data_IF_878054052156
#
_entry.id   IF_878054052156
#
_cell.length_a   1.000
_cell.length_b   1.000
_cell.length_c   1.000
_cell.angle_alpha   90.00
_cell.angle_beta   90.00
_cell.angle_gamma   90.00
#
_symmetry.space_group_name_H-M   'P 1'
#
loop_
_entity.id
_entity.type
_entity.pdbx_description
1 polymer ?
#
# COMPACT_ATOMS: atom_id res chain seq x y z
N UNK A 1 4.02 6.46 -14.75
CA UNK A 1 4.71 6.04 -13.16
C UNK A 1 4.60 6.85 -11.83
N UNK A 2 4.08 8.16 -12.40
CA UNK A 2 3.60 9.38 -11.77
C UNK A 2 2.41 9.05 -10.87
N UNK A 3 1.06 8.39 -11.46
CA UNK A 3 -0.13 8.44 -10.67
C UNK A 3 0.34 7.30 -9.46
N UNK A 4 1.62 5.94 -10.21
CA UNK A 4 1.25 5.21 -9.03
C UNK A 4 2.54 6.11 -7.34
N UNK A 5 3.65 6.80 -8.06
CA UNK A 5 4.56 7.20 -6.90
C UNK A 5 3.27 8.50 -5.73
N UNK A 6 2.21 9.00 -6.80
CA UNK A 6 1.17 9.80 -6.00
C UNK A 6 0.59 9.30 -5.20
N UNK A 7 0.28 7.86 -5.40
CA UNK A 7 -0.47 7.14 -4.72
C UNK A 7 0.28 6.55 -3.66
N UNK A 8 1.39 5.86 -3.90
CA UNK A 8 1.92 5.54 -2.85
C UNK A 8 2.60 6.33 -1.41
N UNK A 9 2.67 7.70 -1.68
CA UNK A 9 3.35 8.77 -1.08
C UNK A 9 1.91 9.14 -0.09
N UNK A 10 0.54 8.82 -1.08
CA UNK A 10 -0.74 9.40 -0.15
C UNK A 10 -0.49 8.00 1.24
N UNK A 11 -0.37 6.90 0.47
CA UNK A 11 -0.39 6.08 1.52
C UNK A 11 0.23 5.84 2.78
N UNK A 12 1.67 5.87 2.39
CA UNK A 12 2.59 6.24 3.72
C UNK A 12 2.37 7.48 4.51
N UNK A 13 1.65 8.06 4.17
CA UNK A 13 1.01 9.84 4.88
C UNK A 13 -0.29 9.52 5.68
N UNK A 14 -1.21 8.65 4.83
CA UNK A 14 -2.27 8.18 5.76
C UNK A 14 -1.86 7.49 7.23
N UNK A 15 -0.64 6.58 6.45
CA UNK A 15 -0.47 5.32 7.92
C UNK A 15 0.32 6.14 9.06
N UNK A 16 1.55 7.38 8.33
CA UNK A 16 1.62 8.29 9.34
C UNK A 16 1.28 9.13 10.53
N UNK A 17 -0.09 9.45 9.80
CA UNK A 17 -1.31 10.10 10.22
C UNK A 17 -2.25 10.00 11.35
N UNK A 18 -2.80 7.79 11.00
CA UNK A 18 -3.77 7.38 11.69
C UNK A 18 -3.30 6.36 12.38
N UNK A 19 -1.87 5.99 12.33
CA UNK A 19 -1.12 5.20 12.65
C UNK A 19 0.49 5.23 13.19
N UNK A 20 0.75 6.04 13.68
CA UNK A 20 2.30 7.06 13.73
C UNK A 20 2.64 5.80 14.27
N UNK A 21 2.29 5.07 15.75
CA UNK A 21 3.61 3.82 16.56
C UNK A 21 3.16 2.79 15.99
N UNK A 22 2.31 2.32 14.93
CA UNK A 22 2.01 1.23 14.17
C UNK A 22 3.33 0.49 13.58
N UNK A 23 4.28 1.60 12.86
CA UNK A 23 5.68 1.82 11.77
C UNK A 23 6.58 0.62 12.62
N UNK A 24 6.85 0.68 14.08
CA UNK A 24 7.19 0.02 15.25
C UNK A 24 7.06 -1.51 15.62
N UNK A 25 6.02 -1.91 15.05
CA UNK A 25 5.37 -2.94 15.58
C UNK A 25 5.29 -3.65 14.47
N UNK A 26 5.62 -4.91 14.95
CA UNK A 26 5.10 -6.27 13.64
C UNK A 26 3.57 -6.72 13.35
N UNK A 27 3.26 -6.39 12.41
CA UNK A 27 1.58 -6.19 11.92
C UNK A 27 1.49 -6.05 10.36
N UNK A 28 0.20 -6.20 10.14
CA UNK A 28 -0.13 -5.52 8.79
C UNK A 28 0.06 -4.24 8.38
N UNK A 29 0.11 -3.03 9.49
CA UNK A 29 -0.11 -2.07 9.10
C UNK A 29 1.55 -1.86 8.43
N UNK A 30 2.12 -2.33 9.29
CA UNK A 30 3.93 -2.02 9.13
C UNK A 30 4.21 -2.85 7.79
N UNK A 31 3.60 -4.18 7.32
CA UNK A 31 3.61 -4.48 5.98
C UNK A 31 3.31 -3.92 5.03
N UNK A 32 1.98 -3.01 5.11
CA UNK A 32 1.16 -2.45 4.18
C UNK A 32 2.42 -1.45 3.72
N UNK A 33 3.09 -0.86 4.90
CA UNK A 33 3.92 0.05 4.52
C UNK A 33 4.80 -0.04 3.81
N UNK A 34 5.58 -0.96 4.50
CA UNK A 34 6.47 -1.28 3.84
C UNK A 34 6.64 -1.84 2.51
N UNK A 35 5.70 -2.52 2.01
CA UNK A 35 5.11 -3.01 0.78
C UNK A 35 4.83 -1.50 -0.42
N UNK A 36 4.18 -0.52 0.42
CA UNK A 36 4.13 1.22 0.03
C UNK A 36 5.36 1.86 -0.54
N UNK A 37 6.39 1.39 0.72
CA UNK A 37 7.62 2.20 0.37
C UNK A 37 8.45 1.00 -0.51
N UNK A 38 8.28 0.13 -0.84
CA UNK A 38 9.20 -0.30 -1.79
C UNK A 38 8.46 -0.29 -3.59
N UNK A 39 7.02 -0.15 -3.57
CA UNK A 39 6.50 0.01 -4.23
C UNK A 39 6.78 1.80 -5.23
N UNK A 40 6.79 2.72 -4.31
CA UNK A 40 7.41 3.83 -4.36
C UNK A 40 8.64 3.79 -4.79
N UNK A 41 9.72 2.98 -4.33
CA UNK A 41 11.23 2.99 -4.37
C UNK A 41 10.99 2.76 -6.02
N UNK A 42 10.54 1.40 -6.30
CA UNK A 42 10.22 0.97 -8.08
C UNK A 42 9.93 1.72 -8.98
N UNK A 43 8.81 2.65 -8.47
CA UNK A 43 7.97 3.62 -9.56
C UNK A 43 9.11 4.59 -9.50
N UNK A 44 9.79 5.10 -8.96
CA UNK A 44 10.88 6.33 -8.99
C UNK A 44 11.95 6.02 -9.67
N UNK A 45 12.67 4.23 -9.21
CA UNK A 45 13.28 4.19 -10.45
C UNK A 45 12.87 3.56 -12.08
N UNK A 46 11.62 3.55 -12.52
CA UNK A 46 10.99 3.23 -13.36
C UNK A 46 10.95 1.87 -13.84
N UNK A 47 10.75 1.04 -12.30
CA UNK A 47 10.81 -0.15 -12.67
C UNK A 47 9.12 -0.80 -11.72
N UNK A 48 8.76 -1.62 -12.26
CA UNK A 48 7.71 -2.14 -11.64
C UNK A 48 7.66 -3.87 -10.77
N UNK A 49 7.21 -3.82 -10.07
CA UNK A 49 7.28 -4.68 -8.54
C UNK A 49 6.44 -5.73 -9.10
N UNK A 50 6.92 -6.87 -8.83
CA UNK A 50 6.47 -8.30 -9.72
C UNK A 50 5.86 -9.02 -8.45
N UNK A 51 5.85 -8.26 -7.51
CA UNK A 51 5.05 -9.18 -5.91
C UNK A 51 4.06 -9.23 -6.25
N UNK A 52 3.08 -10.35 -6.04
CA UNK A 52 1.82 -10.42 -6.01
C UNK A 52 1.02 -10.34 -4.49
N UNK A 53 0.21 -9.36 -4.86
CA UNK A 53 -0.76 -8.18 -3.32
C UNK A 53 -2.04 -8.98 -3.86
N UNK A 54 -1.88 -9.85 -2.67
CA UNK A 54 -3.72 -10.00 -2.20
C UNK A 54 -4.11 -9.17 -1.39
N UNK A 55 -4.44 -8.53 -1.70
CA UNK A 55 -5.75 -7.16 -1.26
C UNK A 55 -6.98 -8.11 -0.33
N UNK A 56 -7.23 -9.03 -0.71
CA UNK A 56 -8.22 -9.73 0.27
C UNK A 56 -7.83 -10.08 1.68
N UNK A 57 -6.71 -10.70 1.33
CA UNK A 57 -5.34 -11.21 2.61
C UNK A 57 -5.84 -10.29 3.20
N UNK A 58 -5.11 -9.06 2.72
CA UNK A 58 -4.28 -8.02 3.55
C UNK A 58 -5.51 -7.37 4.36
N UNK A 59 -6.56 -6.95 3.92
CA UNK A 59 -8.31 -6.61 4.10
C UNK A 59 -8.30 -7.35 5.57
N UNK A 60 -8.85 -8.55 5.73
CA UNK A 60 -9.27 -9.15 6.52
C UNK A 60 -7.95 -9.23 7.45
N UNK A 61 -6.59 -9.32 7.47
CA UNK A 61 -5.34 -9.09 8.60
C UNK A 61 -5.55 -7.90 8.59
N UNK A 62 -6.44 -6.77 8.11
CA UNK A 62 -5.92 -5.35 8.77
C UNK A 62 -7.00 -4.99 9.84
N UNK A 63 -8.35 -5.83 9.54
CA UNK A 63 -9.71 -5.55 10.51
C UNK A 63 -9.17 -6.22 11.56
N UNK A 64 -8.63 -7.50 11.80
CA UNK A 64 -8.37 -8.19 12.29
C UNK A 64 -6.98 -7.31 13.48
N UNK A 65 -6.38 -6.97 12.86
CA UNK A 65 -5.51 -5.68 13.84
C UNK A 65 -6.41 -4.25 14.52
N UNK A 66 -7.54 -4.64 14.29
CA UNK A 66 -8.12 -3.93 14.70
C UNK A 66 -8.44 -2.02 13.65
N UNK A 67 -8.01 -2.48 12.80
CA UNK A 67 -8.53 -1.66 11.66
C UNK A 67 -9.82 -1.50 11.23
N UNK A 68 -10.34 -1.02 9.96
CA UNK A 68 -11.54 -1.38 9.17
C UNK A 68 -11.52 -1.47 7.61
N UNK A 69 -12.03 -2.31 7.08
CA UNK A 69 -12.66 -2.34 5.58
C UNK A 69 -12.40 -0.80 5.10
N UNK A 70 -13.37 0.13 5.60
CA UNK A 70 -13.15 1.50 5.12
C UNK A 70 -12.19 2.55 5.80
N UNK A 71 -11.32 2.08 5.90
CA UNK A 71 -10.18 3.04 6.52
C UNK A 71 -9.40 3.65 5.08
N UNK A 72 -9.16 4.88 5.01
CA UNK A 72 -8.56 5.93 4.00
C UNK A 72 -7.14 4.84 3.85
N UNK A 73 -6.70 4.21 4.37
CA UNK A 73 -5.13 3.80 4.20
C UNK A 73 -5.89 2.43 3.52
N UNK A 74 -6.92 1.50 3.73
CA UNK A 74 -7.12 0.31 2.92
C UNK A 74 -7.78 0.74 1.85
N UNK A 75 -8.54 1.63 1.40
CA UNK A 75 -9.15 2.03 0.37
C UNK A 75 -7.64 2.98 -0.68
N UNK A 76 -7.03 3.96 0.26
CA UNK A 76 -5.92 4.16 -0.95
C UNK A 76 -4.78 3.23 -1.37
N UNK A 77 -4.79 2.22 -0.48
CA UNK A 77 -3.70 1.16 -1.25
C UNK A 77 -4.46 0.34 -2.16
N UNK A 78 -5.70 0.06 -1.88
CA UNK A 78 -6.81 -0.66 -3.23
C UNK A 78 -6.22 0.16 -4.16
N UNK A 79 -6.17 1.44 -4.33
CA UNK A 79 -6.10 2.06 -5.56
C UNK A 79 -4.82 2.06 -6.13
N UNK A 80 -3.98 1.85 -5.19
CA UNK A 80 -2.71 1.88 -5.68
C UNK A 80 -2.09 0.59 -6.40
N UNK A 81 -2.43 -0.53 -5.55
CA UNK A 81 -2.28 -1.79 -6.15
C UNK A 81 -3.16 -2.01 -7.69
N UNK A 82 -4.59 -1.90 -7.67
CA UNK A 82 -4.98 -1.33 -8.74
C UNK A 82 -4.50 -1.07 -9.59
N UNK A 83 -3.79 0.53 -9.51
CA UNK A 83 -3.31 1.16 -10.42
C UNK A 83 -2.07 0.53 -10.75
N UNK A 84 -1.36 -0.82 -10.09
CA UNK A 84 -0.24 -1.04 -10.36
C UNK A 84 -0.45 -2.45 -12.02
N UNK A 85 -1.58 -3.11 -11.35
CA UNK A 85 -2.55 -3.89 -12.29
C UNK A 85 -2.44 -3.41 -13.47
N UNK A 86 -3.20 -2.57 -13.86
CA UNK A 86 -2.82 -1.57 -14.52
C UNK A 86 -2.24 -1.01 -15.17
N UNK A 87 -1.18 -0.89 -14.37
CA UNK A 87 0.17 -0.81 -15.70
C UNK A 87 1.02 -1.71 -16.46
N UNK A 88 0.93 -2.56 -15.02
CA UNK A 88 1.48 -4.47 -15.96
C UNK A 88 0.50 -4.73 -17.27
N UNK A 89 -0.84 -4.24 -17.23
CA UNK A 89 -1.26 -5.17 -18.68
C UNK A 89 -0.99 -3.77 -19.65
N UNK A 90 -0.69 -2.58 -19.53
CA UNK A 90 0.10 -2.11 -20.64
C UNK A 90 1.32 -2.23 -21.16
N UNK A 91 2.63 -3.37 -20.66
CA UNK A 91 3.63 -3.74 -21.22
C UNK A 91 3.75 -4.68 -22.36
#
# INVERSE_FOLDING_TARGET
MEIVIQRAQNVLKLIDEEFPNQKLYNGIIRDIYVLTEKILKSAEGNCLITEKIDLNSLGRQFVDNGGSYNSPVILEFEKLVNQLKNTEVFK
#
